data_IF_160453754077
#
_entry.id   IF_160453754077
#
_cell.length_a   1.000
_cell.length_b   1.000
_cell.length_c   1.000
_cell.angle_alpha   90.00
_cell.angle_beta   90.00
_cell.angle_gamma   90.00
#
_symmetry.space_group_name_H-M   'P 1'
#
loop_
_entity.id
_entity.type
_entity.pdbx_description
1 polymer ?
#
# COMPACT_ATOMS: atom_id res chain seq x y z
N UNK A 1 -10.58 8.89 16.99
CA UNK A 1 -9.84 7.50 16.96
C UNK A 1 -9.37 7.35 15.75
N UNK A 2 -7.60 6.63 15.16
CA UNK A 2 -7.12 5.93 14.76
C UNK A 2 -7.33 4.55 14.51
N UNK A 3 -8.35 4.60 13.87
CA UNK A 3 -8.89 2.86 14.13
C UNK A 3 -8.18 2.00 12.77
N UNK A 4 -8.12 0.67 12.69
CA UNK A 4 -7.48 0.08 12.07
C UNK A 4 -8.41 -0.07 10.86
N UNK A 5 -9.34 0.67 10.87
CA UNK A 5 -10.85 0.48 9.53
C UNK A 5 -9.48 1.07 8.15
N UNK A 6 -9.00 0.54 7.64
CA UNK A 6 -8.47 0.76 6.63
C UNK A 6 -8.71 0.33 5.41
N UNK A 7 -8.63 0.73 4.39
CA UNK A 7 -8.62 0.15 2.65
C UNK A 7 -7.59 -0.15 2.21
N UNK A 8 -7.29 -1.09 1.61
CA UNK A 8 -5.68 -1.30 0.87
C UNK A 8 -5.97 -1.58 -0.59
N UNK A 9 -4.85 -0.60 -1.09
CA UNK A 9 -4.74 -0.72 -2.90
C UNK A 9 -3.27 -1.26 -2.88
N UNK A 10 -3.11 -1.72 -3.81
CA UNK A 10 -1.83 -2.29 -4.02
C UNK A 10 -1.37 -3.42 -5.96
N UNK A 11 -0.89 -3.48 -6.27
CA UNK A 11 -0.40 -4.31 -7.47
C UNK A 11 0.28 -5.21 -7.43
N UNK A 12 0.19 -5.91 -6.23
CA UNK A 12 1.72 -7.00 -6.23
C UNK A 12 2.94 -6.71 -6.66
N UNK A 13 3.67 -5.53 -6.30
CA UNK A 13 4.78 -4.57 -6.53
C UNK A 13 4.94 -3.82 -5.36
N UNK A 14 3.73 -3.58 -4.78
CA UNK A 14 3.87 -2.35 -4.01
C UNK A 14 2.18 -2.02 -2.93
N UNK A 15 2.04 -1.98 -1.81
CA UNK A 15 0.98 -1.64 -1.12
C UNK A 15 1.03 0.08 -0.75
N UNK A 16 -0.28 0.51 -0.84
CA UNK A 16 -0.57 1.66 0.41
C UNK A 16 -2.04 1.15 1.07
N UNK A 17 -2.04 1.99 1.99
CA UNK A 17 -3.24 1.56 3.33
C UNK A 17 -3.73 3.29 3.25
N UNK A 18 -5.08 3.48 3.29
CA UNK A 18 -6.19 4.25 3.34
C UNK A 18 -6.91 4.31 4.41
N UNK A 19 -6.88 5.31 5.02
CA UNK A 19 -7.81 5.68 6.17
C UNK A 19 -9.64 5.75 5.47
N UNK A 20 -10.27 6.04 5.94
CA UNK A 20 -12.42 6.47 6.12
C UNK A 20 -12.06 7.55 4.85
N UNK A 21 -11.25 8.84 5.32
CA UNK A 21 -11.15 9.82 4.27
C UNK A 21 -9.89 10.20 3.51
N UNK A 22 -10.06 8.63 2.54
CA UNK A 22 -8.83 8.62 1.54
C UNK A 22 -7.94 9.35 1.91
N UNK A 23 -7.20 9.35 3.12
CA UNK A 23 -5.82 9.42 3.40
C UNK A 23 -4.91 8.66 3.28
N UNK A 24 -3.66 8.74 2.78
CA UNK A 24 -3.08 8.06 2.65
C UNK A 24 -1.90 7.66 3.82
N UNK A 25 -1.83 6.66 4.18
CA UNK A 25 -1.26 6.45 5.84
C UNK A 25 -0.35 5.55 6.27
N UNK A 26 -0.48 4.76 5.18
CA UNK A 26 1.35 3.97 4.77
C UNK A 26 1.40 3.42 3.71
N UNK A 27 2.56 3.55 2.93
CA UNK A 27 3.11 3.07 1.85
C UNK A 27 4.51 2.89 1.70
N UNK A 28 4.90 1.59 1.40
CA UNK A 28 6.61 1.42 1.52
C UNK A 28 6.90 1.59 -0.35
N UNK A 29 7.84 1.94 -0.40
CA UNK A 29 8.43 2.49 -1.98
C UNK A 29 10.13 1.85 -1.99
N UNK A 30 10.40 1.06 -3.07
CA UNK A 30 9.62 0.70 -3.99
C UNK A 30 8.41 -0.60 -4.11
N UNK A 31 9.11 -1.25 -2.94
CA UNK A 31 8.74 -2.48 -2.42
C UNK A 31 7.96 -2.61 -1.01
N UNK A 32 6.98 -3.75 -0.90
CA UNK A 32 6.78 -3.70 0.34
C UNK A 32 6.71 -3.56 1.83
N UNK A 33 8.46 -4.41 1.56
CA UNK A 33 9.24 -4.24 2.92
C UNK A 33 10.21 -3.24 2.63
N UNK A 34 10.07 -2.19 1.68
CA UNK A 34 11.21 -1.18 1.95
C UNK A 34 10.36 0.10 3.00
N UNK A 35 11.07 1.10 2.37
CA UNK A 35 10.98 2.58 2.97
C UNK A 35 9.94 3.34 2.98
N UNK A 36 9.09 2.75 4.56
CA UNK A 36 7.37 4.02 4.05
C UNK A 36 7.72 5.05 4.19
N UNK A 37 7.54 5.71 2.60
CA UNK A 37 7.68 7.30 2.64
C UNK A 37 5.93 7.53 2.78
N UNK A 38 5.48 6.77 3.06
CA UNK A 38 3.98 7.19 4.32
C UNK A 38 3.82 6.33 5.38
N UNK A 39 4.22 7.21 6.43
CA UNK A 39 4.27 6.33 7.36
C UNK A 39 3.66 6.75 8.94
N UNK A 40 2.56 7.93 8.58
CA UNK A 40 1.68 8.65 9.57
C UNK A 40 0.74 7.52 10.46
N UNK A 41 0.75 6.48 10.30
CA UNK A 41 0.21 5.21 10.80
C UNK A 41 0.94 5.16 11.92
N UNK A 42 2.25 5.19 11.70
CA UNK A 42 2.84 4.50 13.10
C UNK A 42 3.67 6.23 13.51
N UNK A 43 3.43 7.34 13.34
CA UNK A 43 3.53 8.65 13.59
C UNK A 43 3.18 9.58 14.57
N UNK A 44 1.95 8.38 15.22
CA UNK A 44 0.93 9.45 15.77
C UNK A 44 1.39 9.52 17.54
N UNK A 45 1.72 10.69 17.79
CA UNK A 45 1.97 10.72 19.59
C UNK A 45 0.29 10.71 19.69
N UNK A 46 -0.28 10.35 21.17
CA UNK A 46 -1.44 10.77 21.25
C UNK A 46 -1.94 12.49 21.96
N UNK A 47 -2.52 13.42 21.11
CA UNK A 47 -2.61 14.48 21.31
C UNK A 47 -3.83 14.37 22.75
N UNK A 48 -3.50 15.71 23.43
CA UNK A 48 -4.33 16.20 25.00
C UNK A 48 -5.91 15.39 24.58
N UNK A 49 -6.47 16.00 23.40
CA UNK A 49 -7.57 15.45 22.66
C UNK A 49 -7.92 13.92 22.17
N UNK A 50 -6.40 12.89 22.49
CA UNK A 50 -7.18 11.81 22.11
C UNK A 50 -6.64 11.54 20.50
N UNK A 51 -6.67 12.69 19.54
CA UNK A 51 -6.38 12.65 18.26
C UNK A 51 -4.88 12.82 17.91
N UNK A 52 -4.22 11.45 17.15
CA UNK A 52 -3.19 12.19 16.79
C UNK A 52 -2.81 12.74 15.36
N UNK A 53 -2.22 13.83 15.38
CA UNK A 53 -2.28 14.44 13.78
C UNK A 53 -0.68 14.70 13.65
N UNK A 54 -0.29 13.83 12.53
CA UNK A 54 0.93 13.71 12.15
C UNK A 54 1.08 14.62 11.02
N UNK A 55 2.21 15.22 11.38
CA UNK A 55 2.99 16.52 10.54
C UNK A 55 3.38 15.96 9.61
N UNK A 56 3.55 14.74 9.15
CA UNK A 56 4.00 14.07 8.06
C UNK A 56 3.93 12.65 7.99
N UNK A 57 4.55 12.22 6.73
CA UNK A 57 4.38 10.92 6.47
C UNK A 57 2.96 10.23 6.10
N UNK A 58 2.24 11.38 4.92
CA UNK A 58 1.15 11.22 4.94
C UNK A 58 0.62 11.77 3.28
N UNK A 59 -0.26 11.43 2.41
CA UNK A 59 -0.88 11.81 1.32
C UNK A 59 -2.17 12.21 1.26
N UNK A 60 -3.15 13.58 1.59
CA UNK A 60 -4.07 13.96 1.92
C UNK A 60 -4.89 14.44 0.85
N UNK A 61 -5.82 14.46 0.68
CA UNK A 61 -6.74 15.64 -0.36
C UNK A 61 -7.84 15.68 0.88
N UNK A 62 -7.69 16.65 1.15
CA UNK A 62 -8.61 17.48 2.62
C UNK A 62 -9.77 18.56 1.34
N UNK A 63 -11.33 17.99 1.90
CA UNK A 63 -12.09 18.83 1.73
C UNK A 63 -12.64 19.55 2.82
N UNK A 64 -12.33 20.90 2.52
CA UNK A 64 -12.38 21.33 3.88
C UNK A 64 -14.01 21.80 4.10
N UNK A 65 -14.10 21.83 5.83
CA UNK A 65 -15.60 21.66 6.58
C UNK A 65 -16.36 20.10 6.43
N UNK A 66 -15.62 19.44 5.73
CA UNK A 66 -15.51 17.66 5.84
C UNK A 66 -16.42 17.02 7.13
N UNK A 67 -17.86 16.64 7.23
CA UNK A 67 -18.39 16.27 8.15
C UNK A 67 -18.64 14.75 8.17
N UNK A 68 -18.27 14.45 6.69
CA UNK A 68 -18.35 12.65 6.75
C UNK A 68 -17.79 11.87 5.55
N UNK A 69 -17.62 11.05 5.58
CA UNK A 69 -17.00 10.17 4.47
C UNK A 69 -17.88 9.09 4.21
N UNK A 70 -17.85 8.44 3.11
CA UNK A 70 -18.64 6.97 2.65
C UNK A 70 -17.11 6.66 1.90
N UNK A 71 -16.30 5.31 2.21
CA UNK A 71 -15.77 4.71 1.44
C UNK A 71 -15.93 3.05 0.65
N UNK A 72 -15.68 2.70 -0.25
CA UNK A 72 -16.18 1.40 -0.90
C UNK A 72 -14.85 0.96 -1.96
N UNK A 73 -15.00 -0.32 -2.20
CA UNK A 73 -13.86 -0.76 -3.19
C UNK A 73 -14.81 -0.52 -4.22
N UNK A 74 -14.81 -0.35 -5.51
CA UNK A 74 -15.73 -0.83 -6.59
C UNK A 74 -15.37 -2.24 -6.95
N UNK A 75 -16.83 -2.82 -6.68
CA UNK A 75 -17.30 -4.50 -7.21
C UNK A 75 -16.19 -5.07 -8.13
N UNK A 76 -15.84 -6.24 -7.13
CA UNK A 76 -14.26 -7.40 -7.83
C UNK A 76 -12.97 -6.61 -8.45
N UNK A 77 -12.71 -5.56 -7.71
CA UNK A 77 -11.40 -4.58 -8.06
C UNK A 77 -10.79 -4.32 -6.30
N UNK A 78 -9.26 -4.02 -6.85
CA UNK A 78 -8.19 -3.54 -5.67
C UNK A 78 -8.76 -1.75 -6.17
N UNK A 79 -9.78 -1.50 -6.50
CA UNK A 79 -9.60 0.37 -6.71
C UNK A 79 -10.69 0.53 -5.45
N UNK A 80 -10.11 1.87 -4.63
CA UNK A 80 -10.86 2.73 -3.65
C UNK A 80 -11.96 4.05 -4.08
N UNK A 81 -13.14 3.33 -3.69
CA UNK A 81 -13.58 5.53 -4.41
C UNK A 81 -13.95 5.54 -3.05
N UNK A 82 -13.72 6.93 -2.29
CA UNK A 82 -14.24 7.57 -1.02
C UNK A 82 -15.09 8.93 -1.57
N UNK A 83 -16.35 8.87 -1.08
CA UNK A 83 -16.56 10.40 -0.99
C UNK A 83 -16.77 11.27 0.11
N UNK A 84 -16.14 12.40 0.11
CA UNK A 84 -16.54 13.20 1.14
C UNK A 84 -17.53 14.01 1.20
N UNK A 85 -17.96 14.72 2.23
CA UNK A 85 -19.01 16.14 2.32
C UNK A 85 -19.10 16.83 2.99
N UNK A 86 -19.36 17.68 2.83
CA UNK A 86 -19.08 19.03 3.65
C UNK A 86 -20.26 19.66 4.19
N UNK A 87 -20.77 20.36 4.96
CA UNK A 87 -21.55 20.75 6.19
C UNK A 87 -22.32 21.76 5.04
N UNK A 88 -22.04 21.97 4.20
CA UNK A 88 -22.66 23.23 2.58
C UNK A 88 -23.01 22.57 1.76
N UNK A 89 -23.16 21.21 1.68
CA UNK A 89 -23.96 20.36 0.45
C UNK A 89 -23.15 20.23 -0.47
N UNK A 90 -21.78 20.58 -0.43
CA UNK A 90 -20.69 19.61 -1.35
C UNK A 90 -20.41 18.50 -1.15
N UNK A 91 -19.79 18.26 -2.47
CA UNK A 91 -19.06 16.78 -2.32
C UNK A 91 -18.19 16.74 -3.17
N UNK A 92 -17.18 15.57 -2.99
CA UNK A 92 -16.26 15.46 -3.63
C UNK A 92 -16.11 13.70 -3.70
N UNK A 93 -15.59 13.23 -4.75
CA UNK A 93 -15.33 11.88 -5.11
C UNK A 93 -13.74 11.48 -5.21
N UNK A 94 -13.36 10.62 -4.99
CA UNK A 94 -11.60 9.99 -4.67
C UNK A 94 -11.69 8.87 -5.28
N UNK A 95 -11.28 8.76 -6.38
CA UNK A 95 -10.85 7.34 -6.76
C UNK A 95 -9.39 6.92 -6.30
N UNK A 96 -9.03 5.78 -5.37
CA UNK A 96 -7.98 5.53 -5.33
C UNK A 96 -7.56 4.11 -6.09
N UNK A 97 -6.23 3.67 -6.41
CA UNK A 97 -5.81 2.33 -7.18
C UNK A 97 -4.36 2.56 -7.65
N UNK A 98 -3.42 1.00 -7.57
CA UNK A 98 -2.37 0.80 -8.11
C UNK A 98 -2.38 0.45 -9.17
N UNK A 99 -1.84 1.29 -9.97
CA UNK A 99 -1.88 0.48 -11.84
C UNK A 99 -1.59 -0.73 -11.98
N UNK A 100 -2.78 -1.71 -12.42
CA UNK A 100 -1.80 -2.77 -12.82
C UNK A 100 -2.94 -3.44 -13.95
N UNK A 101 -2.26 -3.83 -15.57
CA UNK A 101 -2.91 -4.55 -16.51
C UNK A 101 -1.52 -5.46 -16.84
N UNK A 102 -2.23 -6.20 -17.86
CA UNK A 102 -1.54 -7.21 -18.92
C UNK A 102 -1.15 -5.76 -19.97
N UNK A 103 0.34 -5.86 -20.48
CA UNK A 103 0.95 -5.09 -21.74
C UNK A 103 1.70 -6.04 -22.57
N UNK A 104 1.13 -6.79 -23.82
CA UNK A 104 2.08 -7.41 -24.64
C UNK A 104 2.70 -8.64 -24.19
N UNK A 105 1.54 -9.26 -23.19
CA UNK A 105 1.99 -10.99 -22.57
C UNK A 105 3.11 -10.20 -21.19
N UNK A 106 3.12 -9.06 -20.83
CA UNK A 106 3.89 -8.11 -19.57
C UNK A 106 2.81 -7.98 -18.96
N UNK A 107 2.83 -7.97 -17.18
CA UNK A 107 2.26 -7.59 -16.12
C UNK A 107 2.98 -6.18 -15.93
N UNK A 108 1.94 -5.15 -16.43
CA UNK A 108 2.30 -3.74 -16.16
C UNK A 108 2.18 -3.53 -14.36
N UNK A 109 3.28 -3.13 -13.40
CA UNK A 109 2.50 -2.77 -12.44
C UNK A 109 3.20 -1.91 -11.60
N UNK A 110 4.14 -0.62 -11.69
CA UNK A 110 4.89 -0.08 -11.72
C UNK A 110 4.61 0.65 -9.87
N UNK A 111 5.57 0.98 -9.32
CA UNK A 111 5.20 1.42 -7.80
C UNK A 111 4.50 2.88 -7.75
N UNK A 112 3.23 2.80 -8.18
CA UNK A 112 2.72 4.09 -8.48
C UNK A 112 1.28 4.35 -7.87
N UNK A 113 0.74 5.26 -6.91
CA UNK A 113 -0.34 5.44 -6.90
C UNK A 113 -0.94 6.40 -7.52
N UNK A 114 -2.04 5.84 -7.98
CA UNK A 114 -3.48 7.37 -8.98
C UNK A 114 -4.07 7.65 -8.26
N UNK A 115 -4.71 9.02 -7.99
CA UNK A 115 -5.78 9.23 -7.32
C UNK A 115 -6.51 10.47 -8.50
N UNK A 116 -7.84 10.10 -8.63
CA UNK A 116 -8.85 10.90 -9.35
C UNK A 116 -10.06 11.52 -8.23
N UNK A 117 -9.77 12.93 -9.01
CA UNK A 117 -10.58 13.69 -8.18
C UNK A 117 -11.39 14.56 -8.59
N UNK A 118 -12.92 14.35 -8.21
CA UNK A 118 -13.91 15.13 -8.94
C UNK A 118 -14.98 15.59 -7.96
N UNK A 119 -15.75 16.78 -8.53
CA UNK A 119 -16.85 17.38 -8.12
C UNK A 119 -18.11 16.31 -8.16
N UNK A 120 -18.90 16.03 -7.23
CA UNK A 120 -20.14 15.13 -7.35
C UNK A 120 -21.10 16.47 -7.07
N UNK A 121 -21.25 17.14 -6.73
CA UNK A 121 -22.20 18.42 -5.77
C UNK A 121 -21.62 19.86 -5.75
N UNK A 122 -21.87 21.14 -5.66
CA UNK A 122 -21.59 22.23 -4.98
C UNK A 122 -20.22 22.41 -5.83
N UNK A 123 -19.88 23.16 -4.62
CA UNK A 123 -18.26 23.93 -4.90
C UNK A 123 -17.32 23.86 -4.19
N UNK A 124 -17.08 22.72 -3.96
CA UNK A 124 -16.15 21.68 -2.94
C UNK A 124 -14.65 22.97 -2.92
N UNK A 125 -14.14 23.38 -2.03
CA UNK A 125 -12.62 23.23 -1.99
C UNK A 125 -11.94 22.56 -1.27
N UNK A 126 -10.79 22.47 -1.67
CA UNK A 126 -10.10 21.04 -1.45
C UNK A 126 -8.47 21.68 -1.23
N UNK A 127 -7.73 21.13 -0.17
CA UNK A 127 -6.64 21.46 -0.27
C UNK A 127 -6.15 19.64 -0.66
N UNK A 128 -4.56 19.95 -1.07
CA UNK A 128 -3.73 18.65 -0.99
C UNK A 128 -2.52 18.44 -0.85
N UNK A 129 -2.65 17.86 -0.13
CA UNK A 129 -1.36 17.18 1.39
C UNK A 129 -0.38 16.48 0.45
N UNK A 130 0.94 17.00 0.20
CA UNK A 130 1.83 15.33 0.05
C UNK A 130 3.14 15.90 0.75
N UNK A 131 2.87 14.83 1.93
CA UNK A 131 4.71 15.35 2.76
C UNK A 131 5.06 13.89 3.07
N UNK A 132 6.04 13.34 2.21
CA UNK A 132 6.20 11.87 2.21
C UNK A 132 7.67 12.19 3.10
N UNK A 133 8.46 11.50 3.68
CA UNK A 133 9.72 11.31 4.65
C UNK A 133 10.33 9.96 4.04
N UNK A 134 11.92 9.94 4.57
CA UNK A 134 12.45 8.56 3.58
C UNK A 134 12.96 8.68 5.24
N UNK A 135 13.51 6.97 5.00
CA UNK A 135 14.33 6.04 5.91
C UNK A 135 13.96 6.08 7.37
N UNK A 136 12.77 6.20 7.58
CA UNK A 136 11.52 5.63 8.12
C UNK A 136 10.94 6.67 8.77
N UNK A 137 11.32 7.62 7.86
CA UNK A 137 11.16 9.16 8.62
C UNK A 137 11.51 10.42 8.94
N UNK A 138 13.10 9.65 9.17
CA UNK A 138 14.40 10.63 9.39
C UNK A 138 14.72 11.54 8.66
N UNK A 139 14.43 11.31 7.27
CA UNK A 139 14.98 12.17 6.48
C UNK A 139 14.04 12.84 5.46
N UNK A 140 13.83 14.59 5.67
CA UNK A 140 13.00 15.03 4.94
C UNK A 140 13.25 15.42 3.15
N UNK A 141 12.47 15.21 2.54
CA UNK A 141 13.06 15.22 0.86
C UNK A 141 13.54 16.45 0.70
N UNK A 142 14.00 16.77 -0.44
CA UNK A 142 14.54 17.93 -1.36
C UNK A 142 13.81 17.88 -1.93
N UNK A 143 12.79 19.16 -2.19
CA UNK A 143 11.90 19.60 -3.29
C UNK A 143 11.77 20.39 -4.32
N UNK A 144 11.85 19.34 -5.29
CA UNK A 144 12.11 20.46 -7.01
C UNK A 144 10.75 20.10 -7.72
N UNK A 145 10.76 21.21 -8.47
CA UNK A 145 9.45 21.59 -9.51
C UNK A 145 9.94 21.20 -10.76
N UNK A 146 8.85 21.29 -11.27
CA UNK A 146 8.57 21.09 -12.69
C UNK A 146 7.48 22.10 -13.49
N UNK A 147 6.92 22.10 -14.36
CA UNK A 147 5.03 22.61 -14.86
C UNK A 147 4.43 21.83 -14.47
N UNK A 148 4.34 20.91 -14.33
CA UNK A 148 3.41 19.97 -13.83
C UNK A 148 3.75 18.64 -13.14
N UNK A 149 4.65 18.72 -11.83
CA UNK A 149 5.55 17.52 -11.82
C UNK A 149 5.97 18.41 -10.32
N UNK A 150 5.75 17.69 -9.33
CA UNK A 150 6.48 18.08 -7.80
C UNK A 150 7.62 16.62 -7.79
N UNK A 151 8.99 16.93 -7.67
CA UNK A 151 10.08 15.69 -7.02
C UNK A 151 10.22 16.17 -5.66
N UNK A 152 10.60 14.72 -5.01
CA UNK A 152 10.55 14.62 -3.28
C UNK A 152 11.64 13.45 -3.46
N UNK A 153 12.60 14.26 -3.29
CA UNK A 153 13.55 13.56 -3.52
C UNK A 153 15.47 13.37 -2.36
N UNK A 154 15.73 12.33 -2.14
CA UNK A 154 16.70 11.98 -1.10
C UNK A 154 17.57 11.38 -1.86
N UNK A 155 19.20 10.77 -0.99
CA UNK A 155 20.62 10.58 -1.71
C UNK A 155 20.56 9.67 -2.89
N UNK A 156 19.26 8.60 -2.87
CA UNK A 156 19.07 7.05 -3.51
C UNK A 156 17.90 7.21 -4.16
N UNK A 157 16.40 7.88 -3.69
CA UNK A 157 15.13 7.93 -3.83
C UNK A 157 14.94 8.95 -4.72
N UNK A 158 14.01 9.20 -5.98
CA UNK A 158 13.14 9.96 -6.18
C UNK A 158 11.32 9.62 -5.95
N UNK A 159 10.43 10.32 -5.41
CA UNK A 159 9.13 10.21 -5.86
C UNK A 159 8.85 10.99 -6.39
N UNK A 160 7.89 11.16 -7.70
CA UNK A 160 7.40 12.11 -8.40
C UNK A 160 6.09 12.47 -8.58
N UNK A 161 5.46 13.57 -7.93
CA UNK A 161 4.20 13.34 -8.16
C UNK A 161 4.23 14.49 -9.59
N UNK A 162 3.43 13.73 -10.84
CA UNK A 162 2.84 14.31 -11.68
C UNK A 162 1.03 14.91 -11.83
N UNK A 163 0.64 15.75 -12.23
CA UNK A 163 -0.35 16.36 -11.69
C UNK A 163 -1.24 16.99 -12.90
N UNK A 164 -2.38 18.12 -13.18
CA UNK A 164 -2.90 19.15 -13.42
C UNK A 164 -3.09 20.38 -12.79
N UNK A 165 -3.58 19.63 -11.54
CA UNK A 165 -3.71 21.02 -10.53
C UNK A 165 -2.32 22.16 -10.58
N UNK A 166 -2.34 23.16 -10.63
CA UNK A 166 -1.27 24.09 -9.75
C UNK A 166 -0.80 23.61 -8.64
N UNK A 167 0.81 23.61 -9.29
CA UNK A 167 1.99 23.25 -8.78
C UNK A 167 2.13 23.99 -7.29
N UNK A 168 2.25 25.25 -7.36
CA UNK A 168 2.36 26.18 -6.34
C UNK A 168 0.87 25.55 -5.39
N UNK A 169 -0.12 25.47 -5.42
CA UNK A 169 -1.11 25.33 -4.51
C UNK A 169 -0.94 23.86 -3.83
N UNK A 170 -0.81 22.90 -4.76
CA UNK A 170 0.48 21.96 -3.65
C UNK A 170 1.26 21.98 -2.39
N UNK A 171 2.09 22.60 -3.48
CA UNK A 171 3.19 23.13 -2.41
C UNK A 171 3.22 24.18 -1.23
N UNK A 172 2.62 25.29 -1.57
CA UNK A 172 1.98 25.56 -0.17
C UNK A 172 0.93 25.76 0.46
N UNK A 173 0.48 24.53 0.14
CA UNK A 173 -1.19 23.34 0.62
C UNK A 173 -2.13 24.39 0.64
N UNK A 174 -2.18 25.53 -0.73
CA UNK A 174 -3.52 26.74 -0.64
C UNK A 174 -4.72 25.96 -1.11
N UNK A 175 -5.92 26.22 -0.50
CA UNK A 175 -7.09 25.87 -0.62
C UNK A 175 -7.44 26.21 -2.18
N UNK A 176 -7.78 25.28 -3.21
CA UNK A 176 -8.86 25.97 -4.31
C UNK A 176 -10.48 25.76 -4.66
N UNK A 177 -11.04 25.82 -5.23
CA UNK A 177 -12.15 25.21 -5.65
C UNK A 177 -11.83 24.21 -6.67
N UNK A 178 -12.48 22.98 -6.13
CA UNK A 178 -12.73 21.98 -7.31
C UNK A 178 -13.52 21.84 -8.64
N UNK A 179 -13.15 22.66 -9.33
CA UNK A 179 -14.17 23.36 -10.86
C UNK A 179 -13.80 21.63 -11.93
N UNK A 180 -12.80 21.47 -11.99
CA UNK A 180 -12.41 20.63 -13.02
C UNK A 180 -11.73 19.21 -12.32
N UNK A 181 -11.98 18.17 -12.79
CA UNK A 181 -11.53 16.86 -12.16
C UNK A 181 -9.79 16.95 -11.82
N UNK A 182 -9.59 16.53 -11.40
CA UNK A 182 -8.25 16.52 -11.34
C UNK A 182 -7.33 15.15 -11.08
N UNK A 183 -6.01 14.56 -11.88
CA UNK A 183 -5.28 13.84 -11.60
C UNK A 183 -4.04 14.07 -11.24
N UNK A 184 -3.75 12.99 -9.91
CA UNK A 184 -2.70 12.61 -8.93
C UNK A 184 -1.57 11.56 -9.59
N UNK A 185 -0.87 11.83 -10.24
CA UNK A 185 -0.28 10.64 -10.34
C UNK A 185 0.93 10.50 -9.61
N UNK A 186 1.70 9.38 -8.53
CA UNK A 186 2.51 9.39 -7.69
C UNK A 186 3.56 8.35 -7.48
N UNK A 187 4.67 8.07 -8.23
CA UNK A 187 5.23 7.31 -8.33
C UNK A 187 6.86 7.49 -8.71
N UNK A 188 7.70 6.43 -9.61
CA UNK A 188 8.70 6.52 -9.90
C UNK A 188 9.31 8.01 -10.76
N UNK A 189 10.42 8.44 -10.90
CA UNK A 189 10.75 9.66 -11.40
C UNK A 189 10.81 9.78 -13.66
N UNK A 190 9.61 9.14 -13.75
CA UNK A 190 9.31 8.69 -15.04
C UNK A 190 8.10 9.69 -15.62
N UNK A 191 8.36 10.61 -16.83
CA UNK A 191 7.53 11.60 -17.50
C UNK A 191 6.30 10.64 -18.19
N UNK A 192 4.87 11.09 -18.11
CA UNK A 192 4.03 10.14 -18.92
C UNK A 192 4.18 10.83 -20.54
N UNK A 193 3.71 9.94 -21.19
CA UNK A 193 3.62 9.68 -22.99
C UNK A 193 2.52 10.75 -23.03
N UNK A 194 1.18 10.38 -22.25
CA UNK A 194 0.02 10.97 -22.94
C UNK A 194 -0.04 12.35 -21.58
N UNK A 195 -1.29 13.28 -22.54
CA UNK A 195 -2.04 14.10 -21.00
C UNK A 195 -2.49 13.33 -20.12
N UNK A 196 -2.15 13.90 -18.67
CA UNK A 196 -1.99 13.56 -17.58
C UNK A 196 -3.55 12.75 -17.37
N UNK A 197 -4.63 13.22 -17.21
CA UNK A 197 -6.27 13.09 -17.28
C UNK A 197 -6.77 11.85 -18.44
N UNK A 198 -6.11 11.84 -19.39
CA UNK A 198 -5.91 10.89 -20.53
C UNK A 198 -5.26 9.53 -19.68
N UNK A 199 -4.39 9.67 -19.74
CA UNK A 199 -3.51 8.99 -18.44
C UNK A 199 -4.06 7.73 -17.41
N UNK A 200 -4.63 8.89 -16.28
CA UNK A 200 -5.23 8.70 -15.05
C UNK A 200 -6.42 7.33 -15.57
N UNK A 201 -7.18 8.28 -16.57
CA UNK A 201 -8.62 7.67 -16.89
C UNK A 201 -8.36 5.88 -17.72
N UNK A 202 -7.21 5.65 -18.65
CA UNK A 202 -7.05 5.07 -18.98
C UNK A 202 -6.39 3.61 -17.92
N UNK A 203 -5.50 4.32 -17.15
CA UNK A 203 -4.65 3.34 -16.34
C UNK A 203 -6.37 2.83 -15.14
N UNK A 204 -7.20 3.83 -14.86
CA UNK A 204 -8.14 3.40 -13.83
C UNK A 204 -9.05 1.83 -14.42
N UNK A 205 -9.56 2.58 -16.21
CA UNK A 205 -10.39 1.54 -16.88
C UNK A 205 -9.23 0.09 -17.23
N UNK A 206 -8.30 0.20 -17.74
CA UNK A 206 -7.21 -1.62 -17.49
C UNK A 206 -6.71 -1.80 -16.28
N UNK A 207 -6.71 -1.23 -15.03
CA UNK A 207 -6.35 -2.02 -13.74
C UNK A 207 -7.97 -2.53 -13.17
N UNK A 208 -8.82 -1.50 -13.43
CA UNK A 208 -10.34 -2.67 -12.92
C UNK A 208 -11.08 -3.11 -14.17
N UNK A 209 -10.06 -3.78 -15.19
CA UNK A 209 -10.63 -4.53 -16.21
C UNK A 209 -9.53 -6.06 -15.55
N UNK A 210 -8.54 -5.97 -15.54
CA UNK A 210 -7.56 -6.74 -14.90
C UNK A 210 -8.35 -7.41 -13.47
N UNK A 211 -8.67 -6.61 -13.10
CA UNK A 211 -9.12 -7.26 -11.49
C UNK A 211 -10.70 -8.19 -11.18
N UNK A 212 -10.78 -7.35 -12.35
CA UNK A 212 -12.50 -8.41 -12.49
C UNK A 212 -12.30 -9.18 -13.59
N UNK A 213 -11.47 -9.32 -14.53
CA UNK A 213 -10.91 -10.61 -14.97
C UNK A 213 -10.63 -11.52 -13.94
N UNK A 214 -9.15 -10.89 -13.30
CA UNK A 214 -8.87 -11.89 -11.99
C UNK A 214 -9.93 -12.58 -10.67
N UNK A 215 -11.31 -11.62 -10.60
CA UNK A 215 -12.25 -12.28 -10.07
C UNK A 215 -13.09 -13.27 -10.78
N UNK A 216 -13.30 -13.19 -12.24
CA UNK A 216 -14.28 -13.88 -12.85
C UNK A 216 -13.17 -15.59 -12.91
N UNK A 217 -11.77 -15.44 -12.91
CA UNK A 217 -11.44 -16.57 -12.94
C UNK A 217 -11.26 -17.65 -11.81
N UNK A 218 -11.70 -16.92 -10.32
CA UNK A 218 -12.18 -17.81 -8.87
C UNK A 218 -12.40 -18.89 -9.20
N UNK A 219 -12.62 -19.94 -8.98
CA UNK A 219 -13.62 -21.09 -8.43
C UNK A 219 -14.33 -20.77 -7.39
N UNK A 220 -15.19 -20.00 -7.40
CA UNK A 220 -16.05 -19.46 -6.03
C UNK A 220 -16.90 -20.13 -5.27
N UNK A 221 -17.27 -20.80 -3.83
CA UNK A 221 -17.99 -21.07 -3.19
C UNK A 221 -19.13 -20.84 -3.63
N UNK A 222 -20.12 -21.61 -3.36
CA UNK A 222 -21.77 -21.03 -3.73
C UNK A 222 -22.00 -20.32 -2.65
N UNK A 223 -21.73 -19.57 -1.45
CA UNK A 223 -21.96 -18.99 -0.52
C UNK A 223 -21.01 -18.24 -0.25
N UNK A 224 -21.17 -17.17 0.58
CA UNK A 224 -20.19 -15.66 0.84
C UNK A 224 -19.41 -15.10 -0.66
N UNK A 225 -19.88 -15.25 -1.86
CA UNK A 225 -18.85 -14.93 -3.06
C UNK A 225 -18.64 -13.39 -3.20
N UNK A 226 -18.75 -12.43 -2.51
CA UNK A 226 -18.13 -10.95 -2.34
C UNK A 226 -16.90 -11.47 -1.18
N UNK A 227 -17.29 -12.04 -0.30
CA UNK A 227 -15.77 -12.15 0.88
C UNK A 227 -15.31 -12.71 0.22
N UNK A 228 -15.35 -13.92 -0.40
CA UNK A 228 -14.15 -14.46 -0.43
C UNK A 228 -13.55 -13.84 -1.90
N UNK A 229 -14.13 -13.39 -2.95
CA UNK A 229 -13.31 -12.57 -4.24
C UNK A 229 -12.83 -11.46 -3.04
N UNK A 230 -13.03 -10.49 -2.18
CA UNK A 230 -12.87 -9.59 -1.61
C UNK A 230 -11.25 -10.16 -0.46
N UNK A 231 -11.45 -11.34 -0.18
CA UNK A 231 -10.40 -12.38 0.38
C UNK A 231 -9.40 -12.45 -0.16
N UNK A 232 -9.65 -12.89 -1.83
CA UNK A 232 -8.50 -13.17 -3.02
C UNK A 232 -8.14 -12.11 -3.56
N UNK A 233 -8.83 -11.23 -3.50
CA UNK A 233 -7.77 -10.16 -4.22
C UNK A 233 -6.79 -9.34 -3.00
N UNK A 234 -7.20 -9.25 -2.32
CA UNK A 234 -6.09 -8.98 -0.64
C UNK A 234 -4.98 -9.79 -0.79
N UNK A 235 -5.41 -11.25 -0.71
CA UNK A 235 -4.05 -12.40 -0.52
C UNK A 235 -3.07 -12.10 -2.11
N UNK A 236 -3.78 -11.65 -2.82
CA UNK A 236 -3.44 -11.40 -4.13
C UNK A 236 -2.41 -10.19 -4.13
N UNK A 237 -3.15 -9.01 -3.86
CA UNK A 237 -2.21 -8.02 -3.54
C UNK A 237 -0.56 -8.27 -2.39
N UNK A 238 -1.34 -8.50 -1.41
CA UNK A 238 0.17 -9.25 -0.27
C UNK A 238 1.68 -10.23 -1.12
N UNK A 239 0.83 -10.90 -2.10
CA UNK A 239 1.73 -11.84 -3.48
C UNK A 239 3.11 -10.66 -3.82
N UNK A 240 4.34 -10.39 -3.84
CA UNK A 240 5.04 -9.81 -4.84
C UNK A 240 5.72 -10.79 -5.86
N UNK A 241 4.90 -10.10 -6.74
CA UNK A 241 5.01 -11.41 -7.94
C UNK A 241 6.43 -11.32 -8.25
N UNK A 242 7.65 -10.54 -8.18
CA UNK A 242 8.98 -10.35 -8.90
C UNK A 242 9.52 -12.22 -8.14
N UNK A 243 9.54 -12.42 -7.16
CA UNK A 243 10.01 -13.59 -6.08
C UNK A 243 8.99 -14.64 -6.35
N UNK A 244 7.70 -14.38 -6.22
CA UNK A 244 6.97 -15.17 -5.71
C UNK A 244 6.29 -15.19 -4.27
N UNK A 245 7.13 -14.79 -3.25
CA UNK A 245 7.00 -14.16 -1.44
C UNK A 245 5.53 -13.78 -1.57
N UNK A 246 5.55 -14.03 -0.21
CA UNK A 246 3.79 -13.56 0.05
C UNK A 246 4.39 -12.89 1.73
N UNK A 247 3.86 -11.39 1.93
CA UNK A 247 4.30 -11.01 2.86
C UNK A 247 2.97 -11.24 3.98
N UNK A 248 3.26 -11.53 5.16
CA UNK A 248 2.35 -11.37 6.38
C UNK A 248 1.80 -10.52 7.00
N UNK A 249 2.34 -9.11 6.75
CA UNK A 249 1.38 -8.44 6.74
C UNK A 249 1.66 -7.17 6.14
N UNK A 250 0.70 -6.23 5.62
CA UNK A 250 1.51 -5.09 5.03
C UNK A 250 2.25 -4.06 5.56
N UNK A 251 2.03 -4.21 6.90
CA UNK A 251 3.00 -3.13 7.84
C UNK A 251 3.43 -3.46 9.30
N UNK A 252 4.45 -2.83 9.39
CA UNK A 252 5.51 -3.09 10.76
C UNK A 252 4.82 -2.47 11.89
N UNK A 253 5.36 -3.18 12.96
CA UNK A 253 4.98 -2.27 14.69
C UNK A 253 3.25 -2.31 15.11
N UNK A 254 2.62 -3.11 14.32
CA UNK A 254 1.19 -3.19 15.01
C UNK A 254 0.77 -3.60 15.64
N UNK A 255 0.50 -3.70 17.37
CA UNK A 255 0.82 -3.98 18.75
C UNK A 255 0.02 -4.93 18.61
N UNK A 256 0.51 -6.21 18.86
CA UNK A 256 -0.64 -7.82 19.29
C UNK A 256 -1.06 -7.45 19.97
N UNK A 257 -0.61 -6.90 21.34
CA UNK A 257 -2.13 -6.09 22.35
C UNK A 257 -1.77 -4.70 22.61
N UNK A 258 -3.13 -3.89 23.08
CA UNK A 258 -2.96 -2.77 23.60
C UNK A 258 -2.11 -2.56 24.78
N UNK A 259 -1.51 -1.27 24.54
CA UNK A 259 -0.45 -0.69 25.47
C UNK A 259 1.12 -2.23 25.95
N UNK A 260 1.53 -2.66 24.93
CA UNK A 260 2.28 -3.41 25.15
C UNK A 260 3.25 -2.92 24.10
N UNK A 261 4.69 -3.75 24.15
CA UNK A 261 5.60 -3.66 23.44
C UNK A 261 6.22 -4.81 22.24
N UNK A 262 5.00 -5.86 21.97
CA UNK A 262 5.26 -6.57 21.58
C UNK A 262 5.01 -6.31 20.03
N UNK A 263 5.14 -5.69 19.30
CA UNK A 263 5.81 -4.90 17.80
C UNK A 263 6.87 -5.14 16.34
N UNK A 264 6.32 -6.34 15.74
CA UNK A 264 6.82 -6.87 15.12
C UNK A 264 7.61 -6.53 13.39
N UNK A 265 7.78 -6.80 12.39
CA UNK A 265 7.85 -6.36 11.29
C UNK A 265 7.51 -7.89 10.39
N UNK A 266 6.08 -7.97 9.97
CA UNK A 266 5.37 -9.06 9.67
C UNK A 266 5.58 -8.45 7.77
N UNK A 267 6.24 -7.39 7.22
CA UNK A 267 6.34 -7.54 6.31
C UNK A 267 7.68 -8.38 5.42
N UNK A 268 7.20 -9.19 5.93
CA UNK A 268 7.96 -10.68 5.21
C UNK A 268 7.45 -11.80 4.44
N UNK A 269 8.09 -12.86 4.00
CA UNK A 269 7.65 -14.12 4.05
C UNK A 269 7.86 -14.90 4.71
N UNK A 270 6.82 -15.42 6.34
CA UNK A 270 6.93 -16.81 6.73
C UNK A 270 6.65 -17.60 6.04
N UNK A 271 7.50 -18.76 5.72
CA UNK A 271 6.99 -20.20 5.07
C UNK A 271 5.74 -20.62 5.53
N UNK A 272 5.53 -20.44 7.11
CA UNK A 272 3.97 -20.97 7.48
C UNK A 272 3.08 -20.44 6.81
N UNK A 273 3.09 -19.15 7.00
CA UNK A 273 1.72 -18.02 6.15
C UNK A 273 1.67 -18.06 5.47
N UNK A 274 2.75 -18.08 4.13
CA UNK A 274 2.87 -18.04 2.83
C UNK A 274 1.75 -19.45 2.39
N UNK A 275 2.43 -20.57 3.02
CA UNK A 275 2.13 -22.21 2.84
C UNK A 275 0.13 -21.89 2.87
N UNK A 276 -0.36 -21.38 4.07
CA UNK A 276 -1.40 -21.11 4.39
C UNK A 276 -2.59 -20.05 3.15
N UNK A 277 -1.51 -19.26 2.69
CA UNK A 277 -2.27 -18.12 1.53
C UNK A 277 -2.37 -18.88 0.58
N UNK A 278 -1.23 -19.71 0.31
CA UNK A 278 -1.03 -20.27 -1.35
C UNK A 278 -2.16 -21.00 -1.27
N UNK A 279 -2.58 -22.21 -0.32
CA UNK A 279 -3.38 -23.00 -0.59
C UNK A 279 -5.03 -22.30 -0.27
N UNK A 280 -5.06 -21.43 -0.34
CA UNK A 280 -6.32 -20.50 0.14
C UNK A 280 -6.73 -20.16 -1.33
N UNK A 281 -5.68 -19.85 -2.07
CA UNK A 281 -5.42 -18.99 -3.66
C UNK A 281 -5.92 -20.34 -4.26
N UNK A 282 -4.88 -21.55 -4.10
CA UNK A 282 -5.31 -22.91 -5.23
C UNK A 282 -6.46 -23.00 -5.10
N UNK A 283 -7.27 -23.33 -3.98
CA UNK A 283 -8.48 -23.71 -4.03
C UNK A 283 -9.76 -23.08 -4.84
N UNK A 284 -8.96 -21.63 -5.01
CA UNK A 284 -10.36 -20.90 -6.14
C UNK A 284 -9.30 -20.71 -7.73
N UNK A 285 -8.67 -21.97 -7.54
CA UNK A 285 -8.05 -22.04 -9.30
C UNK A 285 -6.74 -20.85 -9.35
N UNK A 286 -6.17 -20.31 -8.16
CA UNK A 286 -5.03 -19.19 -8.75
C UNK A 286 -3.92 -20.23 -8.50
N UNK A 287 -3.93 -21.03 -9.78
CA UNK A 287 -2.54 -21.61 -10.22
C UNK A 287 -1.62 -21.06 -10.53
N UNK A 288 -0.97 -19.68 -11.12
CA UNK A 288 -0.16 -19.13 -11.34
C UNK A 288 0.84 -18.81 -10.06
N UNK A 289 -0.14 -18.25 -9.13
CA UNK A 289 0.28 -17.28 -8.05
C UNK A 289 1.22 -18.93 -7.02
N UNK A 290 0.73 -19.89 -6.91
CA UNK A 290 1.27 -21.13 -6.06
C UNK A 290 2.41 -21.55 -7.12
N UNK A 291 2.76 -21.36 -8.70
CA UNK A 291 4.06 -22.10 -9.19
C UNK A 291 4.91 -20.98 -9.16
N UNK A 292 4.52 -19.41 -8.98
CA UNK A 292 5.40 -18.80 -8.27
C UNK A 292 6.31 -18.77 -6.94
N UNK A 293 5.16 -18.95 -5.74
CA UNK A 293 5.62 -19.40 -4.78
C UNK A 293 6.59 -20.40 -4.63
N UNK A 294 6.71 -21.87 -5.52
CA UNK A 294 7.21 -22.78 -5.50
C UNK A 294 8.35 -22.46 -6.29
N UNK A 295 8.29 -21.91 -6.97
CA UNK A 295 10.22 -21.32 -7.39
C UNK A 295 10.73 -20.45 -6.19
N UNK A 296 10.11 -19.62 -5.68
CA UNK A 296 10.51 -18.84 -4.36
C UNK A 296 10.89 -19.84 -3.27
N UNK A 297 9.93 -20.56 -2.82
CA UNK A 297 10.27 -21.62 -1.81
C UNK A 297 11.69 -22.48 -2.40
N UNK A 298 11.12 -23.23 -3.88
CA UNK A 298 12.76 -24.13 -4.08
C UNK A 298 13.96 -23.52 -4.37
N UNK A 299 14.00 -22.09 -4.62
CA UNK A 299 15.41 -21.13 -4.24
C UNK A 299 15.92 -21.42 -3.21
N UNK A 300 15.01 -20.87 -2.10
CA UNK A 300 15.33 -20.89 -0.59
C UNK A 300 15.87 -22.31 -0.24
N UNK A 301 15.15 -23.54 -0.27
CA UNK A 301 15.20 -24.66 -0.50
C UNK A 301 17.07 -24.93 -0.92
N UNK A 302 17.22 -24.90 -2.07
CA UNK A 302 18.22 -24.92 -2.81
C UNK A 302 19.49 -24.15 -2.31
N UNK A 303 19.09 -23.39 -1.80
CA UNK A 303 20.15 -22.36 -0.99
C UNK A 303 20.35 -22.83 0.58
N UNK A 304 19.57 -23.77 1.16
CA UNK A 304 20.09 -23.50 2.66
C UNK A 304 20.83 -24.57 2.92
N UNK A 305 21.63 -24.16 4.04
CA UNK A 305 22.93 -24.85 4.74
C UNK A 305 23.00 -25.92 4.94
N UNK A 306 23.22 -26.93 5.10
CA UNK A 306 22.92 -28.25 5.96
C UNK A 306 21.30 -28.90 6.34
N UNK A 307 20.46 -28.48 5.22
CA UNK A 307 19.09 -28.82 5.07
C UNK A 307 18.36 -28.11 6.26
N UNK A 308 18.98 -26.92 7.12
CA UNK A 308 17.98 -25.89 8.19
C UNK A 308 17.47 -25.41 7.20
N UNK A 309 16.03 -24.58 7.32
CA UNK A 309 15.46 -23.97 7.13
C UNK A 309 14.98 -22.80 7.81
N UNK A 310 15.02 -21.85 8.19
CA UNK A 310 14.27 -20.52 8.62
C UNK A 310 13.25 -20.18 8.33
N UNK A 311 12.25 -19.64 9.35
CA UNK A 311 10.90 -19.49 9.30
C UNK A 311 10.50 -18.45 8.53
N UNK A 312 11.29 -17.63 8.46
CA UNK A 312 10.95 -16.75 8.05
C UNK A 312 12.16 -16.00 6.51
N UNK A 313 11.78 -15.21 5.56
CA UNK A 313 12.99 -14.83 4.56
C UNK A 313 12.21 -13.72 4.18
N UNK A 314 13.16 -12.92 3.81
CA UNK A 314 12.98 -11.46 2.89
C UNK A 314 12.42 -11.71 1.61
N UNK A 315 11.85 -10.64 0.94
CA UNK A 315 10.83 -10.96 -0.07
C UNK A 315 11.43 -11.33 -1.02
N UNK A 316 12.74 -10.73 -1.26
CA UNK A 316 13.90 -10.94 -2.41
C UNK A 316 15.06 -12.33 -2.17
N UNK A 317 14.20 -13.23 -1.34
CA UNK A 317 15.20 -14.25 -0.47
C UNK A 317 16.16 -13.88 0.34
N UNK A 318 16.71 -12.56 0.78
CA UNK A 318 16.95 -12.22 2.34
C UNK A 318 16.73 -13.19 2.94
N UNK A 319 17.81 -13.71 3.13
CA UNK A 319 17.95 -14.53 4.57
C UNK A 319 18.79 -13.83 6.10
N UNK A 320 18.98 -12.79 5.97
CA UNK A 320 19.43 -11.86 7.37
C UNK A 320 18.54 -10.67 7.27
N UNK A 321 17.40 -10.72 8.37
CA UNK A 321 16.56 -9.89 8.49
C UNK A 321 16.98 -9.27 10.32
N UNK A 322 18.45 -8.60 9.84
CA UNK A 322 18.61 -8.10 10.92
C UNK A 322 17.75 -7.03 11.92
N UNK A 323 17.34 -7.27 13.13
CA UNK A 323 16.06 -6.01 13.82
C UNK A 323 16.50 -4.91 14.33
N UNK A 324 16.08 -3.80 13.84
CA UNK A 324 16.38 -2.80 14.45
C UNK A 324 15.13 -1.77 15.15
N UNK A 325 15.74 -0.98 15.74
CA UNK A 325 14.43 0.16 15.97
C UNK A 325 14.76 1.17 14.66
N UNK A 326 13.24 2.29 14.48
CA UNK A 326 13.22 3.14 13.49
C UNK A 326 12.35 4.27 14.83
N UNK A 327 13.67 4.97 15.68
CA UNK A 327 14.11 5.77 16.76
C UNK A 327 12.55 6.88 16.56
N UNK A 328 12.63 7.08 15.15
CA UNK A 328 11.98 8.44 14.21
C UNK A 328 10.19 8.17 14.52
N UNK A 329 10.29 6.97 14.97
CA UNK A 329 8.45 6.62 14.86
C UNK A 329 8.07 6.90 15.86
N UNK A 330 6.95 6.98 16.46
CA UNK A 330 6.82 7.17 18.02
C UNK A 330 5.64 5.63 18.21
N UNK A 331 5.75 4.99 17.08
CA UNK A 331 4.89 3.66 17.17
C UNK A 331 2.98 3.75 16.91
N UNK A 332 2.15 2.79 16.51
CA UNK A 332 0.75 2.71 16.61
C UNK A 332 0.14 3.76 17.91
N UNK A 333 0.13 4.57 17.74
CA UNK A 333 -0.79 5.17 19.20
C UNK A 333 0.19 5.55 19.80
N UNK A 334 1.19 6.12 19.86
CA UNK A 334 2.50 5.95 20.77
C UNK A 334 2.81 4.52 21.60
N UNK A 335 2.49 3.45 20.84
CA UNK A 335 2.97 2.23 21.21
C UNK A 335 4.16 1.59 20.58
N UNK A 336 5.28 2.19 20.76
CA UNK A 336 6.78 1.88 20.34
C UNK A 336 7.31 0.61 20.85
N UNK A 337 8.42 0.22 20.81
CA UNK A 337 9.41 1.09 19.78
C UNK A 337 9.09 0.45 17.90
N UNK A 338 8.59 1.29 17.12
CA UNK A 338 8.94 0.43 15.31
C UNK A 338 9.87 0.15 14.76
N UNK A 339 9.78 -1.00 14.86
CA UNK A 339 10.94 -2.43 14.84
C UNK A 339 11.05 -2.59 13.13
N UNK A 340 12.34 -2.87 12.18
CA UNK A 340 12.67 -3.40 10.99
C UNK A 340 13.59 -4.32 11.41
N UNK A 341 13.42 -5.38 10.28
CA UNK A 341 13.42 -6.32 10.41
C UNK A 341 13.13 -7.66 11.36
N UNK A 342 13.30 -8.27 11.87
CA UNK A 342 13.06 -9.30 12.62
C UNK A 342 13.65 -10.54 12.97
N UNK A 343 14.34 -10.35 14.33
CA UNK A 343 14.86 -11.92 14.68
C UNK A 343 14.99 -13.48 14.74
N UNK A 344 13.42 -13.38 14.40
CA UNK A 344 12.69 -14.96 13.91
C UNK A 344 13.63 -15.40 12.53
N UNK A 345 14.39 -15.04 12.26
CA UNK A 345 15.37 -15.65 10.86
C UNK A 345 16.40 -16.51 11.17
N UNK A 346 16.69 -15.92 12.73
CA UNK A 346 17.39 -17.04 13.80
C UNK A 346 17.01 -18.00 14.65
N UNK A 347 15.81 -17.91 14.26
CA UNK A 347 15.02 -19.14 15.15
C UNK A 347 15.09 -20.76 14.27
N UNK A 348 14.88 -21.39 14.98
CA UNK A 348 14.09 -23.15 14.27
C UNK A 348 12.75 -23.07 15.30
N UNK A 349 11.83 -23.38 13.86
CA UNK A 349 10.26 -23.57 14.10
C UNK A 349 9.97 -24.32 13.05
N UNK A 350 9.33 -26.05 13.91
CA UNK A 350 9.62 -26.97 12.76
C UNK A 350 8.47 -27.13 11.89
N UNK A 351 7.62 -26.26 12.08
CA UNK A 351 6.31 -26.44 10.99
C UNK A 351 6.80 -25.77 9.69
N UNK A 352 7.88 -24.79 9.84
CA UNK A 352 8.70 -24.77 8.64
C UNK A 352 8.66 -25.71 7.42
N UNK A 353 8.86 -26.72 8.01
CA UNK A 353 9.66 -28.31 7.37
C UNK A 353 8.47 -28.94 6.79
N UNK A 354 7.42 -28.94 7.66
CA UNK A 354 6.21 -29.43 7.06
C UNK A 354 5.66 -28.49 6.14
N UNK A 355 5.27 -27.25 6.03
CA UNK A 355 4.75 -26.64 5.32
C UNK A 355 5.43 -26.08 3.74
N UNK A 356 7.03 -26.31 3.82
CA UNK A 356 7.86 -27.00 2.53
C UNK A 356 7.06 -27.45 2.12
N UNK A 357 7.24 -28.43 2.35
CA UNK A 357 6.68 -30.28 2.09
C UNK A 357 5.18 -30.28 1.48
N UNK A 358 4.43 -29.79 2.13
CA UNK A 358 2.98 -29.49 1.13
C UNK A 358 2.72 -28.03 0.94
N UNK A 359 3.79 -27.89 0.60
CA UNK A 359 3.11 -26.69 -0.55
C UNK A 359 3.50 -27.21 -1.97
#
# INVERSE_FOLDING_TARGET
MDTLNLALIGNCSFTALLDTRARIVWSCQPRPDGDPVFCSLLNGAPGDDGRTVPDWGFYEIELLGCTGSEQRYLPNTAVVETVLHDGNGSAIEITDFAPRHQHHGRSYRPATIVRLVRTLRGTPRIVIRVRPRFDYGEVAPEITRGSNHIRYVSADKVLRLTTAAPIAYILDETPFVLDEPVTLILGPDEPLRAPIDESGRRLLELTRDYWRQYARSLALPFEWQDAVIRAAITLKICTFEETGAVIAAVTTSIPEAPGTIRNWDYRYCWVRDAYFVIQALNSLGVTITMENYLHYITNIVAGASKGTLQPVYGIAQEMRLVERAASSLAGYRGMGPVRVGNEAYAQIQNDSYGAVILA
#
